data_IF_965285280760
#
_entry.id   IF_965285280760
#
_cell.length_a   1.000
_cell.length_b   1.000
_cell.length_c   1.000
_cell.angle_alpha   90.00
_cell.angle_beta   90.00
_cell.angle_gamma   90.00
#
_symmetry.space_group_name_H-M   'P 1'
#
loop_
_entity.id
_entity.type
_entity.pdbx_description
1 polymer ?
#
# COMPACT_ATOMS: atom_id res chain seq x y z
N UNK A 1 49.60 52.56 -6.89
CA UNK A 1 48.25 52.03 -7.06
C UNK A 1 47.98 50.38 -6.80
N UNK A 2 48.78 49.65 -6.01
CA UNK A 2 48.85 48.35 -6.48
C UNK A 2 47.57 48.11 -4.66
N UNK A 3 47.27 48.40 -3.77
CA UNK A 3 46.95 48.11 -2.89
C UNK A 3 45.02 47.92 -2.42
N UNK A 4 44.78 48.66 -3.91
CA UNK A 4 42.98 48.38 -3.39
C UNK A 4 42.13 47.09 -4.03
N UNK A 5 42.96 46.61 -5.08
CA UNK A 5 42.61 45.17 -6.15
C UNK A 5 42.87 44.26 -4.57
N UNK A 6 43.61 43.96 -4.11
CA UNK A 6 43.80 43.03 -3.17
C UNK A 6 43.11 42.62 -2.04
N UNK A 7 42.17 44.12 -1.75
CA UNK A 7 40.78 43.99 -0.73
C UNK A 7 39.58 43.94 -1.54
N UNK A 8 39.42 44.13 -2.51
CA UNK A 8 38.27 43.49 -3.67
C UNK A 8 38.64 42.71 -3.88
N UNK A 9 39.39 41.35 -4.13
CA UNK A 9 39.35 40.17 -4.03
C UNK A 9 39.07 39.05 -3.29
N UNK A 10 39.43 39.77 -1.89
CA UNK A 10 39.41 39.18 -0.45
C UNK A 10 38.00 39.31 -0.01
N UNK A 11 37.36 40.14 -0.49
CA UNK A 11 35.92 40.68 -0.24
C UNK A 11 34.77 39.54 -0.64
N UNK A 12 35.10 39.45 -2.09
CA UNK A 12 34.39 38.91 -2.73
C UNK A 12 34.26 37.17 -2.79
N UNK A 13 35.82 36.51 -2.37
CA UNK A 13 35.64 35.14 -1.74
C UNK A 13 35.68 34.64 -0.56
N UNK A 14 35.46 36.18 0.32
CA UNK A 14 34.76 35.79 1.86
C UNK A 14 33.09 35.57 1.35
N UNK A 15 32.55 36.45 0.60
CA UNK A 15 31.14 36.42 0.31
C UNK A 15 30.75 35.25 -0.50
N UNK A 16 31.31 35.14 -1.55
CA UNK A 16 31.11 33.40 -1.86
C UNK A 16 31.01 32.37 -0.80
N UNK A 17 32.50 32.36 -0.05
CA UNK A 17 31.90 31.63 1.37
C UNK A 17 30.79 31.63 2.18
N UNK A 18 30.26 32.45 2.41
CA UNK A 18 28.88 33.32 3.29
C UNK A 18 27.75 32.38 2.57
N UNK A 19 27.42 32.63 1.36
CA UNK A 19 26.83 32.46 0.63
C UNK A 19 26.58 31.00 0.45
N UNK A 20 27.80 30.38 0.09
CA UNK A 20 27.74 28.85 0.09
C UNK A 20 27.55 28.32 1.10
N UNK A 21 27.59 28.71 2.61
CA UNK A 21 27.44 28.39 4.06
C UNK A 21 25.96 28.46 4.39
N UNK A 22 25.39 29.52 3.84
CA UNK A 22 24.35 30.18 4.47
C UNK A 22 22.74 28.73 3.22
N UNK A 23 23.83 28.30 1.84
CA UNK A 23 22.90 27.59 0.92
C UNK A 23 22.82 26.28 1.22
N UNK A 24 23.84 25.35 2.06
CA UNK A 24 23.58 24.51 2.89
C UNK A 24 23.52 24.33 3.89
N UNK A 25 23.12 25.03 4.49
CA UNK A 25 22.37 25.19 5.84
C UNK A 25 20.92 25.14 5.61
N UNK A 26 20.53 26.07 4.61
CA UNK A 26 19.13 26.19 4.23
C UNK A 26 18.67 24.76 3.33
N UNK A 27 19.60 23.92 2.57
CA UNK A 27 19.44 22.38 2.28
C UNK A 27 18.72 21.37 3.54
N UNK A 28 19.94 21.63 4.67
CA UNK A 28 19.85 20.58 5.48
C UNK A 28 18.49 21.04 6.36
N UNK A 29 18.08 22.21 6.55
CA UNK A 29 16.48 22.24 7.27
C UNK A 29 15.28 21.98 6.32
N UNK A 30 16.02 21.93 4.96
CA UNK A 30 14.73 21.69 4.32
C UNK A 30 14.19 20.04 3.47
N UNK A 31 14.96 18.90 4.41
CA UNK A 31 15.14 17.58 4.74
C UNK A 31 14.17 16.51 5.47
N UNK A 32 14.55 17.53 6.81
CA UNK A 32 14.06 17.16 8.33
C UNK A 32 12.74 16.77 8.38
N UNK A 33 12.05 17.80 7.75
CA UNK A 33 10.30 18.22 7.97
C UNK A 33 9.44 16.79 7.52
N UNK A 34 10.03 16.79 6.50
CA UNK A 34 8.98 15.37 5.36
C UNK A 34 8.98 14.18 6.49
N UNK A 35 10.36 13.50 6.66
CA UNK A 35 10.65 12.44 6.75
C UNK A 35 10.07 12.53 8.19
N UNK A 36 9.98 13.35 9.41
CA UNK A 36 9.37 13.20 10.52
C UNK A 36 7.71 13.29 10.51
N UNK A 37 7.19 14.32 9.64
CA UNK A 37 6.07 13.99 9.76
C UNK A 37 5.53 12.75 8.79
N UNK A 38 5.89 12.14 8.19
CA UNK A 38 5.99 11.00 7.84
C UNK A 38 5.73 9.69 8.36
N UNK A 39 7.12 9.38 9.44
CA UNK A 39 7.12 8.66 10.88
C UNK A 39 5.92 9.14 11.50
N UNK A 40 5.66 10.02 11.98
CA UNK A 40 4.55 10.12 12.88
C UNK A 40 3.22 9.51 12.25
N UNK A 41 2.76 10.22 10.96
CA UNK A 41 1.70 9.22 10.36
C UNK A 41 1.23 8.31 10.38
N UNK A 42 2.84 7.13 9.90
CA UNK A 42 3.29 6.30 9.86
C UNK A 42 2.48 5.06 11.12
N UNK A 43 3.11 5.93 12.39
CA UNK A 43 2.86 5.34 13.94
C UNK A 43 1.52 5.80 13.98
N UNK A 44 0.97 6.70 13.83
CA UNK A 44 -0.28 6.85 14.34
C UNK A 44 -1.15 5.89 13.42
N UNK A 45 -0.84 5.14 12.18
CA UNK A 45 -2.05 4.74 11.74
C UNK A 45 -1.62 2.69 11.91
N UNK A 46 -0.33 2.58 12.72
CA UNK A 46 0.18 1.40 13.21
C UNK A 46 -0.65 1.21 14.64
N UNK A 47 -0.78 1.91 15.04
CA UNK A 47 -1.10 2.05 16.66
C UNK A 47 -2.65 2.25 16.59
N UNK A 48 -3.13 2.77 15.23
CA UNK A 48 -4.81 2.42 15.16
C UNK A 48 -4.99 1.38 14.30
N UNK A 49 -4.15 0.25 14.26
CA UNK A 49 -4.52 -0.53 13.78
C UNK A 49 -4.32 -1.62 14.75
N UNK A 50 -3.58 -1.84 15.47
CA UNK A 50 -3.05 -2.30 16.50
C UNK A 50 -4.62 -2.44 17.54
N UNK A 51 -4.82 -1.22 17.91
CA UNK A 51 -6.11 -0.97 18.56
C UNK A 51 -7.41 -1.67 18.16
N UNK A 52 -7.34 -1.91 16.75
CA UNK A 52 -8.88 -2.32 15.94
C UNK A 52 -8.49 -3.78 15.86
N UNK A 53 -7.17 -4.23 16.03
CA UNK A 53 -7.08 -5.77 16.17
C UNK A 53 -6.85 -6.51 17.15
N UNK A 54 -7.29 -5.51 18.39
CA UNK A 54 -7.16 -6.42 19.65
C UNK A 54 -8.73 -6.99 19.54
N UNK A 55 -8.35 -8.56 19.91
CA UNK A 55 -9.46 -9.33 19.89
C UNK A 55 -9.74 -10.17 18.99
N UNK A 56 -8.80 -9.73 17.95
CA UNK A 56 -9.68 -10.45 16.79
C UNK A 56 -8.37 -11.59 16.00
N UNK A 57 -9.15 -12.50 15.26
CA UNK A 57 -8.15 -13.82 15.44
C UNK A 57 -8.09 -13.80 13.75
N UNK A 58 -6.85 -14.12 13.47
CA UNK A 58 -6.54 -14.12 11.75
C UNK A 58 -4.75 -13.66 11.67
N UNK A 59 -5.01 -13.67 10.18
CA UNK A 59 -3.32 -12.98 10.36
C UNK A 59 -3.51 -11.52 9.97
N UNK A 60 -2.35 -11.32 9.29
CA UNK A 60 -2.24 -9.29 9.05
C UNK A 60 -1.07 -9.60 8.43
N UNK A 61 -1.13 -8.27 7.74
CA UNK A 61 0.05 -7.48 7.10
C UNK A 61 -0.13 -5.80 7.41
N UNK A 62 0.64 -4.75 8.14
CA UNK A 62 1.02 -3.58 7.46
C UNK A 62 2.05 -3.32 6.96
N UNK A 63 1.62 -2.88 5.45
CA UNK A 63 2.39 -2.33 4.74
C UNK A 63 2.19 -1.01 3.70
N UNK A 64 2.73 -0.03 3.64
CA UNK A 64 2.81 0.61 2.33
C UNK A 64 2.45 0.75 0.92
N UNK A 65 0.97 0.35 0.96
CA UNK A 65 1.07 -0.31 -0.68
C UNK A 65 1.00 0.69 -1.90
N UNK A 66 0.39 1.60 -1.41
CA UNK A 66 0.86 2.82 -2.11
C UNK A 66 1.80 4.11 -2.39
N UNK A 67 2.98 4.03 -1.51
CA UNK A 67 3.74 4.29 -1.19
C UNK A 67 3.42 6.12 -0.70
N UNK A 68 2.95 6.21 0.24
CA UNK A 68 2.24 7.42 0.06
C UNK A 68 2.67 7.71 2.03
N UNK A 69 3.76 6.67 2.69
CA UNK A 69 3.85 7.16 3.77
C UNK A 69 3.25 6.38 4.91
N UNK A 70 1.70 6.46 4.29
CA UNK A 70 1.24 5.64 5.75
C UNK A 70 0.49 3.98 5.27
N UNK A 71 1.12 3.62 6.06
CA UNK A 71 0.43 2.31 5.90
C UNK A 71 -0.71 1.37 5.64
N UNK A 72 -1.40 0.47 4.65
CA UNK A 72 -2.56 -0.06 5.14
C UNK A 72 -1.98 -1.43 6.15
N UNK A 73 -3.49 -1.65 6.34
CA UNK A 73 -3.40 -2.75 7.27
C UNK A 73 -4.44 -3.90 5.75
N UNK A 74 -3.64 -5.02 5.68
CA UNK A 74 -4.09 -5.99 5.19
C UNK A 74 -4.35 -7.54 6.25
N UNK A 75 -5.91 -7.66 6.06
CA UNK A 75 -6.08 -8.35 7.09
C UNK A 75 -6.91 -9.93 7.01
N UNK A 76 -6.65 -10.96 6.64
CA UNK A 76 -7.57 -12.28 7.13
C UNK A 76 -8.18 -12.33 8.29
N UNK A 77 -9.26 -11.73 8.61
CA UNK A 77 -9.87 -11.70 9.46
C UNK A 77 -11.09 -13.01 9.95
N UNK A 78 -10.56 -13.91 10.56
CA UNK A 78 -11.18 -15.30 10.87
C UNK A 78 -12.19 -15.42 11.83
N UNK A 79 -12.13 -14.40 12.83
CA UNK A 79 -13.50 -14.11 13.68
C UNK A 79 -14.67 -13.84 12.89
N UNK A 80 -14.45 -12.75 11.77
CA UNK A 80 -15.49 -12.27 10.79
C UNK A 80 -15.57 -13.31 9.42
N UNK A 81 -14.70 -14.01 9.59
CA UNK A 81 -14.55 -14.66 7.85
C UNK A 81 -14.66 -14.00 6.53
N UNK A 82 -13.88 -12.85 6.76
CA UNK A 82 -13.43 -11.68 5.72
C UNK A 82 -12.03 -11.71 5.70
N UNK A 83 -11.85 -11.40 4.53
CA UNK A 83 -10.57 -10.56 3.72
C UNK A 83 -10.63 -9.41 3.49
N UNK A 84 -9.73 -8.67 4.63
CA UNK A 84 -10.32 -7.06 4.17
C UNK A 84 -8.97 -6.05 4.18
N UNK A 85 -9.10 -4.95 3.49
CA UNK A 85 -7.75 -3.81 3.90
C UNK A 85 -8.82 -2.80 4.16
N UNK A 86 -7.56 -2.24 5.20
CA UNK A 86 -8.07 -0.92 5.71
C UNK A 86 -6.95 0.02 5.25
N UNK A 87 -7.30 1.38 5.65
CA UNK A 87 -6.27 2.61 5.40
C UNK A 87 -6.46 3.34 6.81
N UNK A 88 -5.06 4.35 7.30
CA UNK A 88 -6.09 5.29 8.23
C UNK A 88 -5.72 6.80 7.75
N UNK A 89 -7.06 7.17 7.92
CA UNK A 89 -7.35 8.67 7.50
C UNK A 89 -6.71 9.27 8.60
N UNK A 90 -5.19 10.15 8.51
CA UNK A 90 -4.82 11.49 9.29
C UNK A 90 -5.48 12.15 9.40
N UNK A 91 -6.35 12.74 8.73
CA UNK A 91 -7.51 14.07 9.16
C UNK A 91 -8.29 13.89 10.05
N UNK A 92 -8.97 12.39 10.03
CA UNK A 92 -9.90 12.12 10.97
C UNK A 92 -9.57 11.04 12.34
N UNK A 93 -8.03 10.84 12.22
CA UNK A 93 -7.40 9.88 13.08
C UNK A 93 -7.78 8.53 13.22
N UNK A 94 -8.77 7.76 12.20
CA UNK A 94 -9.54 7.06 11.77
C UNK A 94 -8.59 6.14 10.81
N UNK A 95 -8.96 4.69 11.53
CA UNK A 95 -8.41 3.12 10.45
C UNK A 95 -10.37 3.14 9.56
N UNK A 96 -10.03 3.03 8.35
CA UNK A 96 -11.08 3.28 7.57
C UNK A 96 -11.30 1.99 6.47
N UNK A 97 -12.36 0.81 6.60
CA UNK A 97 -12.14 -0.39 5.82
C UNK A 97 -12.19 0.23 3.88
N UNK A 98 -11.45 -0.21 3.34
CA UNK A 98 -11.09 0.24 1.85
C UNK A 98 -11.96 -0.72 1.01
N UNK A 99 -11.80 -2.46 1.42
CA UNK A 99 -12.20 -3.32 0.68
C UNK A 99 -12.13 -4.54 1.79
N UNK A 100 -13.14 -5.17 1.41
CA UNK A 100 -13.76 -6.26 1.89
C UNK A 100 -14.38 -7.48 1.11
N UNK A 101 -13.86 -9.02 1.62
CA UNK A 101 -14.01 -9.73 0.86
C UNK A 101 -14.33 -10.91 1.82
N UNK A 102 -16.50 -11.67 1.96
CA UNK A 102 -16.35 -12.88 2.74
C UNK A 102 -15.16 -13.81 2.46
N UNK A 103 -15.38 -14.74 2.55
CA UNK A 103 -14.70 -16.18 2.66
C UNK A 103 -15.54 -17.12 2.97
N UNK A 104 -16.04 -18.29 2.27
CA UNK A 104 -16.63 -19.35 2.57
C UNK A 104 -15.78 -20.54 3.73
N UNK A 105 -16.55 -20.69 4.64
CA UNK A 105 -15.67 -21.68 5.81
C UNK A 105 -14.73 -22.62 5.08
N UNK A 106 -13.80 -23.14 5.44
CA UNK A 106 -12.75 -23.68 4.97
C UNK A 106 -11.73 -23.51 4.14
N UNK A 107 -11.81 -22.40 3.20
CA UNK A 107 -10.78 -21.93 2.47
C UNK A 107 -10.04 -21.25 2.74
N UNK A 108 -9.01 -20.80 3.20
CA UNK A 108 -8.07 -20.02 3.92
C UNK A 108 -6.94 -18.92 2.57
N UNK A 109 -7.84 -18.76 1.95
CA UNK A 109 -6.99 -17.83 0.86
C UNK A 109 -5.96 -16.38 1.13
N UNK A 110 -4.85 -16.92 0.67
CA UNK A 110 -3.74 -15.62 0.90
C UNK A 110 -3.96 -14.29 0.58
N UNK A 111 -3.99 -13.10 1.07
CA UNK A 111 -4.56 -11.69 0.60
C UNK A 111 -2.94 -11.61 -0.12
N UNK A 112 -2.58 -10.89 -1.47
CA UNK A 112 -1.59 -10.84 -1.82
C UNK A 112 -1.71 -9.49 -2.10
N UNK A 113 -0.62 -8.58 -2.01
CA UNK A 113 -0.31 -7.07 -2.44
C UNK A 113 0.62 -6.59 -3.34
N UNK A 114 0.54 -5.96 -4.21
CA UNK A 114 1.98 -5.47 -5.16
C UNK A 114 2.10 -4.09 -5.09
N UNK A 115 3.03 -3.63 -4.78
CA UNK A 115 3.80 -2.38 -4.12
C UNK A 115 3.62 -1.50 -5.70
N UNK A 116 4.57 -2.12 -6.57
CA UNK A 116 4.56 -1.70 -7.84
C UNK A 116 3.31 -1.40 -8.68
N UNK A 117 1.84 -2.26 -8.47
CA UNK A 117 1.18 -1.79 -9.15
C UNK A 117 -0.13 -0.80 -8.27
N UNK A 118 0.63 -0.85 -7.03
CA UNK A 118 -0.62 0.04 -5.81
C UNK A 118 -1.65 -0.38 -5.63
N UNK A 119 -1.75 -2.24 -5.36
CA UNK A 119 -2.84 -3.03 -5.55
C UNK A 119 -2.57 -4.00 -4.61
N UNK A 120 -4.21 -4.44 -4.01
CA UNK A 120 -4.35 -5.45 -2.94
C UNK A 120 -5.44 -7.01 -3.66
N UNK A 121 -5.01 -7.70 -4.21
CA UNK A 121 -5.60 -8.54 -4.24
C UNK A 121 -6.36 -10.05 -2.83
N UNK A 122 -7.73 -9.18 -2.86
CA UNK A 122 -8.75 -10.12 -2.22
C UNK A 122 -8.87 -11.50 -2.70
N UNK A 123 -9.61 -12.63 -2.24
CA UNK A 123 -9.95 -13.94 -2.64
C UNK A 123 -10.84 -14.29 -1.59
N UNK A 124 -11.92 -14.89 -2.47
CA UNK A 124 -12.90 -15.43 -1.97
C UNK A 124 -13.12 -16.89 -2.72
N UNK A 125 -13.12 -18.01 -1.93
CA UNK A 125 -13.17 -19.71 -2.33
C UNK A 125 -14.36 -20.19 -2.10
N UNK A 126 -14.75 -21.25 -2.61
CA UNK A 126 -15.95 -22.22 -2.64
C UNK A 126 -15.58 -23.58 -3.23
N UNK A 127 -16.75 -24.67 -3.12
CA UNK A 127 -16.29 -26.03 -3.83
C UNK A 127 -16.74 -25.60 -5.64
N UNK A 128 -17.42 -24.54 -5.86
CA UNK A 128 -17.70 -24.19 -7.26
C UNK A 128 -16.52 -23.19 -8.13
N UNK A 129 -15.58 -22.59 -7.30
CA UNK A 129 -14.37 -22.33 -7.80
C UNK A 129 -14.03 -20.76 -7.03
N UNK A 130 -13.07 -20.27 -7.42
CA UNK A 130 -12.75 -18.69 -6.56
C UNK A 130 -12.93 -17.46 -7.08
N UNK A 131 -13.09 -16.41 -6.50
CA UNK A 131 -12.85 -15.07 -6.55
C UNK A 131 -11.76 -14.41 -6.52
N UNK A 132 -11.27 -13.42 -7.52
CA UNK A 132 -10.19 -12.69 -6.93
C UNK A 132 -10.58 -11.55 -7.19
N UNK A 133 -10.71 -10.30 -6.20
CA UNK A 133 -10.75 -9.16 -6.06
C UNK A 133 -9.67 -8.00 -6.06
N UNK A 134 -9.13 -7.24 -7.28
CA UNK A 134 -8.17 -6.48 -6.89
C UNK A 134 -8.56 -5.23 -6.93
N UNK A 135 -8.05 -4.31 -5.79
CA UNK A 135 -8.45 -3.18 -5.64
C UNK A 135 -6.59 -2.75 -5.96
N UNK A 136 -7.25 -1.39 -6.21
CA UNK A 136 -5.82 -0.09 -6.68
C UNK A 136 -6.27 0.75 -5.03
N UNK A 137 -5.07 1.02 -4.78
CA UNK A 137 -4.77 1.59 -3.57
C UNK A 137 -4.43 3.09 -3.88
N UNK A 138 -4.80 4.19 -3.19
CA UNK A 138 -4.65 5.44 -3.38
C UNK A 138 -5.00 6.19 -2.40
N UNK A 139 -4.23 6.82 -1.33
CA UNK A 139 -4.52 7.42 0.03
C UNK A 139 -5.59 6.88 0.75
N UNK A 140 -6.38 7.32 1.23
CA UNK A 140 -7.43 6.89 2.29
C UNK A 140 -8.81 6.08 0.90
N UNK A 141 -8.75 5.98 -0.39
CA UNK A 141 -9.34 5.07 -1.05
C UNK A 141 -8.62 3.84 -1.32
N UNK A 142 -10.10 2.88 -1.82
CA UNK A 142 -9.42 1.70 -2.62
C UNK A 142 -10.53 1.45 -3.98
N UNK A 143 -10.17 1.52 -5.73
CA UNK A 143 -11.45 1.09 -6.12
C UNK A 143 -10.93 -0.04 -6.72
N UNK A 144 -12.04 -1.15 -6.84
CA UNK A 144 -11.81 -2.16 -7.21
C UNK A 144 -11.63 -2.35 -8.75
N UNK A 145 -10.66 -2.70 -9.17
CA UNK A 145 -10.10 -2.45 -10.76
C UNK A 145 -10.36 -3.50 -11.29
N UNK A 146 -10.43 -5.23 -10.75
CA UNK A 146 -10.92 -6.28 -11.76
C UNK A 146 -11.77 -7.01 -10.57
N UNK A 147 -12.66 -7.56 -10.72
CA UNK A 147 -13.03 -8.84 -10.40
C UNK A 147 -12.88 -10.03 -11.34
N UNK A 148 -11.82 -11.32 -10.74
CA UNK A 148 -11.44 -12.56 -11.95
C UNK A 148 -12.27 -13.33 -11.30
N UNK A 149 -12.78 -14.46 -12.16
CA UNK A 149 -13.71 -15.42 -11.55
C UNK A 149 -12.70 -16.94 -12.02
N UNK A 150 -12.58 -17.75 -11.47
CA UNK A 150 -12.50 -19.02 -11.88
C UNK A 150 -13.03 -20.25 -11.40
N UNK A 151 -14.01 -21.28 -12.50
CA UNK A 151 -15.13 -21.61 -12.36
C UNK A 151 -14.01 -23.53 -12.40
N UNK A 152 -14.40 -23.98 -11.50
CA UNK A 152 -14.22 -25.47 -11.47
C UNK A 152 -14.86 -26.74 -10.93
N UNK A 153 -16.50 -26.33 -10.82
CA UNK A 153 -17.34 -27.14 -10.68
C UNK A 153 -18.36 -28.21 -12.00
N UNK A 154 -18.31 -28.88 -11.30
CA UNK A 154 -18.79 -30.19 -12.28
C UNK A 154 -19.90 -29.43 -13.58
N UNK A 155 -20.29 -28.46 -13.17
CA UNK A 155 -21.61 -27.86 -14.38
C UNK A 155 -21.15 -26.58 -14.96
N UNK A 156 -20.35 -26.03 -14.58
CA UNK A 156 -19.58 -24.52 -15.11
C UNK A 156 -18.23 -24.88 -14.63
N UNK A 157 -17.26 -25.00 -15.76
CA UNK A 157 -16.23 -24.36 -15.90
C UNK A 157 -15.12 -23.24 -16.54
N UNK A 158 -14.44 -22.62 -16.36
CA UNK A 158 -14.23 -21.36 -16.89
C UNK A 158 -13.44 -20.22 -16.14
N UNK A 159 -13.32 -19.06 -17.02
CA UNK A 159 -12.79 -18.17 -16.51
C UNK A 159 -13.70 -16.64 -17.13
N UNK A 160 -13.80 -15.63 -16.20
CA UNK A 160 -14.33 -14.81 -15.95
C UNK A 160 -13.47 -13.45 -15.75
N UNK A 161 -13.38 -12.38 -16.34
CA UNK A 161 -13.38 -10.87 -15.96
C UNK A 161 -14.12 -10.19 -15.90
N UNK A 162 -14.59 -9.55 -14.82
CA UNK A 162 -15.45 -8.13 -14.73
C UNK A 162 -16.75 -9.20 -15.51
N UNK A 163 -17.42 -9.78 -15.23
CA UNK A 163 -18.86 -10.65 -15.66
C UNK A 163 -18.69 -11.05 -16.97
N UNK A 164 -17.52 -11.08 -17.74
CA UNK A 164 -17.86 -11.58 -19.15
C UNK A 164 -17.01 -12.50 -19.22
N UNK A 165 -17.10 -13.25 -20.02
CA UNK A 165 -15.97 -15.16 -20.37
C UNK A 165 -15.07 -14.43 -21.28
N UNK A 166 -13.54 -15.27 -20.61
CA UNK A 166 -12.49 -14.65 -21.20
C UNK A 166 -11.49 -16.44 -21.28
N UNK A 167 -10.66 -16.30 -22.24
CA UNK A 167 -9.74 -17.34 -22.01
C UNK A 167 -8.72 -17.67 -20.62
N UNK A 168 -8.27 -18.20 -20.60
CA UNK A 168 -7.03 -18.45 -19.53
C UNK A 168 -5.79 -17.88 -19.82
N UNK A 169 -5.51 -17.57 -21.13
CA UNK A 169 -4.34 -16.46 -21.46
C UNK A 169 -4.58 -14.70 -21.26
N UNK A 170 -6.02 -14.43 -21.38
CA UNK A 170 -7.02 -13.41 -21.04
C UNK A 170 -6.76 -12.96 -19.69
N UNK A 171 -7.11 -14.29 -19.09
CA UNK A 171 -7.22 -14.11 -17.47
C UNK A 171 -5.99 -14.20 -16.71
N UNK A 172 -5.22 -14.66 -16.92
CA UNK A 172 -3.20 -14.46 -16.32
C UNK A 172 -3.09 -13.22 -16.63
N UNK A 173 -3.22 -12.59 -17.84
CA UNK A 173 -2.65 -11.59 -18.50
C UNK A 173 -3.03 -10.73 -17.80
N UNK A 174 -4.27 -10.51 -17.34
CA UNK A 174 -5.25 -9.40 -16.58
C UNK A 174 -4.55 -9.43 -15.41
N UNK A 175 -4.32 -10.47 -14.20
CA UNK A 175 -4.43 -10.89 -13.37
C UNK A 175 -2.78 -10.17 -13.03
N UNK A 176 -1.90 -11.24 -13.85
CA UNK A 176 -0.81 -10.61 -14.04
C UNK A 176 -0.08 -8.56 -14.26
N UNK A 177 -1.39 -8.03 -15.18
CA UNK A 177 -0.76 -6.63 -14.84
C UNK A 177 -1.24 -6.09 -13.69
N UNK A 178 -2.18 -6.33 -13.12
CA UNK A 178 -2.28 -5.56 -11.58
C UNK A 178 -1.36 -6.26 -10.41
N UNK A 179 -0.97 -7.17 -10.57
CA UNK A 179 -0.21 -8.13 -9.70
C UNK A 179 1.11 -8.53 -10.03
N UNK A 180 1.96 -7.37 -10.70
CA UNK A 180 3.31 -7.49 -11.05
C UNK A 180 3.80 -7.59 -9.67
N UNK A 181 4.91 -8.45 -9.53
CA UNK A 181 5.92 -8.56 -8.16
C UNK A 181 4.94 -8.71 -6.59
N UNK A 182 3.93 -9.35 -6.95
CA UNK A 182 3.03 -9.29 -6.14
C UNK A 182 3.48 -10.24 -4.96
N UNK A 183 3.54 -9.89 -3.49
CA UNK A 183 3.56 -10.97 -2.38
C UNK A 183 2.54 -11.17 -1.60
N UNK A 184 2.72 -12.25 -1.24
CA UNK A 184 1.69 -12.87 -0.09
C UNK A 184 1.78 -12.41 0.85
N UNK A 185 0.48 -11.65 1.80
CA UNK A 185 0.39 -11.65 3.26
C UNK A 185 0.58 -13.12 3.96
N UNK A 186 1.72 -13.30 4.29
CA UNK A 186 2.14 -14.55 5.70
C UNK A 186 1.45 -14.02 7.25
N UNK A 187 1.23 -15.00 7.19
CA UNK A 187 0.96 -14.29 8.87
C UNK A 187 2.45 -14.36 9.60
N UNK A 188 2.08 -13.02 10.18
CA UNK A 188 2.94 -12.28 11.36
C UNK A 188 1.76 -12.45 12.70
N UNK A 189 2.33 -13.41 13.79
CA UNK A 189 1.58 -13.59 14.81
C UNK A 189 1.47 -12.25 15.35
N UNK A 190 0.24 -12.14 15.49
CA UNK A 190 0.57 -10.90 17.06
C UNK A 190 0.98 -11.21 18.21
#
# INVERSE_FOLDING_TARGET
>A
MRMKTTKQTMLKKKAKQLCCILLAAMLCIGMTVPVMAASSKYNAAVSSYKKYMRGKRGSYKIVDVDGNGIPELLMHNSSAGINEVRTYNPKTRKNVRVGSVGYGKGYNLPIKYSRSCHTVMLCNANTGGSEYYIYKVKGTKATRVVKAERFNGKFKRGYMINGRKVSYSTYNKTINKYMKKAKTVRSSGL
#
